data_IF_795346187610
#
_entry.id   IF_795346187610
#
_cell.length_a   1.000
_cell.length_b   1.000
_cell.length_c   1.000
_cell.angle_alpha   90.00
_cell.angle_beta   90.00
_cell.angle_gamma   90.00
#
_symmetry.space_group_name_H-M   'P 1'
#
loop_
_entity.id
_entity.type
_entity.pdbx_description
1 polymer ?
#
# COMPACT_ATOMS: atom_id res chain seq x y z
N UNK A 1 -9.54 0.25 -13.31
CA UNK A 1 -8.38 1.09 -13.51
C UNK A 1 -9.08 2.53 -13.16
N UNK A 2 -10.34 3.13 -13.65
CA UNK A 2 -11.04 4.40 -13.02
C UNK A 2 -11.22 4.63 -11.61
N UNK A 3 -11.40 3.52 -10.85
CA UNK A 3 -11.53 3.45 -9.60
C UNK A 3 -10.56 3.43 -8.21
N UNK A 4 -9.53 2.79 -8.69
CA UNK A 4 -7.91 3.55 -8.20
C UNK A 4 -8.16 5.27 -8.11
N UNK A 5 -8.04 5.46 -9.81
CA UNK A 5 -7.74 7.17 -10.07
C UNK A 5 -8.16 8.03 -8.97
N UNK A 6 -9.92 7.50 -8.96
CA UNK A 6 -10.91 8.45 -8.74
C UNK A 6 -11.05 8.23 -7.53
N UNK A 7 -10.48 7.22 -6.66
CA UNK A 7 -11.04 6.90 -5.02
C UNK A 7 -9.27 7.01 -4.26
N UNK A 8 -8.60 7.66 -4.94
CA UNK A 8 -7.06 8.00 -4.01
C UNK A 8 -7.46 8.56 -2.92
N UNK A 9 -8.35 9.63 -2.28
CA UNK A 9 -8.25 9.95 -1.22
C UNK A 9 -9.03 9.23 -0.32
N UNK A 10 -10.16 7.83 -0.77
CA UNK A 10 -10.25 7.06 0.02
C UNK A 10 -8.96 6.09 0.64
N UNK A 11 -7.97 5.93 0.07
CA UNK A 11 -6.96 5.16 0.15
C UNK A 11 -6.11 6.09 0.94
N UNK A 12 -5.84 7.03 1.00
CA UNK A 12 -5.33 8.21 1.45
C UNK A 12 -5.88 8.13 3.25
N UNK A 13 -7.21 8.19 3.20
CA UNK A 13 -7.52 8.34 4.63
C UNK A 13 -7.19 6.42 5.67
N UNK A 14 -7.65 5.94 4.55
CA UNK A 14 -7.48 4.30 4.99
C UNK A 14 -5.80 3.87 5.21
N UNK A 15 -4.98 4.56 4.73
CA UNK A 15 -3.50 4.40 4.67
C UNK A 15 -3.32 5.19 6.33
N UNK A 16 -4.03 6.42 6.21
CA UNK A 16 -3.30 6.98 7.77
C UNK A 16 -4.48 6.54 8.66
N UNK A 17 -5.38 6.30 8.54
CA UNK A 17 -6.17 5.74 9.34
C UNK A 17 -6.18 3.88 10.40
N UNK A 18 -6.77 2.94 9.09
CA UNK A 18 -6.42 1.68 8.93
C UNK A 18 -4.38 1.50 9.26
N UNK A 19 -4.14 1.90 8.28
CA UNK A 19 -2.55 1.42 7.67
C UNK A 19 -1.77 2.33 8.71
N UNK A 20 -2.18 3.27 9.77
CA UNK A 20 -1.18 3.16 10.47
C UNK A 20 -1.61 2.63 12.24
N UNK A 21 -2.81 2.09 12.31
CA UNK A 21 -3.20 2.09 13.44
C UNK A 21 -2.40 0.53 14.67
N UNK A 22 -2.27 0.76 15.39
CA UNK A 22 -2.49 1.38 16.32
C UNK A 22 -1.51 2.79 16.36
N UNK A 23 -1.69 4.13 16.02
CA UNK A 23 -0.50 5.16 15.91
C UNK A 23 0.26 5.19 16.48
N UNK A 24 0.56 4.81 17.92
CA UNK A 24 2.11 4.61 18.47
C UNK A 24 2.13 3.33 19.47
N UNK A 25 3.12 2.28 19.04
CA UNK A 25 3.48 2.60 17.66
C UNK A 25 2.65 1.76 16.64
N UNK A 26 2.75 2.04 15.41
CA UNK A 26 1.60 1.17 14.09
C UNK A 26 2.15 -0.66 14.25
N UNK A 27 1.44 -1.44 14.20
CA UNK A 27 1.23 -2.71 13.84
C UNK A 27 2.03 -2.99 12.56
N UNK A 28 2.36 -2.44 11.83
CA UNK A 28 2.60 -2.69 10.44
C UNK A 28 4.47 -2.12 10.55
N UNK A 29 4.38 -1.27 11.36
CA UNK A 29 6.17 -1.18 11.92
C UNK A 29 7.12 -2.42 12.32
N UNK A 30 6.62 -3.14 13.31
CA UNK A 30 6.80 -3.89 14.15
C UNK A 30 6.96 -5.21 13.41
N UNK A 31 6.23 -5.46 12.18
CA UNK A 31 6.26 -6.61 11.35
C UNK A 31 7.00 -6.13 10.02
N UNK A 32 6.95 -5.57 9.52
CA UNK A 32 8.23 -4.71 8.46
C UNK A 32 9.94 -5.09 9.04
N UNK A 33 10.24 -4.60 10.25
CA UNK A 33 11.32 -5.03 11.13
C UNK A 33 11.39 -6.42 10.96
N UNK A 34 10.44 -7.47 11.80
CA UNK A 34 10.05 -8.33 11.72
C UNK A 34 10.88 -9.05 10.28
N UNK A 35 9.77 -8.88 9.07
CA UNK A 35 10.28 -9.20 7.91
C UNK A 35 11.88 -9.10 7.09
N UNK A 36 12.18 -7.73 7.01
CA UNK A 36 13.58 -6.89 7.16
C UNK A 36 14.89 -8.02 8.04
N UNK A 37 14.68 -8.50 9.21
CA UNK A 37 15.57 -8.99 9.96
C UNK A 37 15.26 -10.07 9.15
N UNK A 38 14.37 -11.34 8.65
CA UNK A 38 14.57 -12.76 7.90
C UNK A 38 13.76 -13.32 9.25
N UNK A 39 13.49 -12.71 10.33
CA UNK A 39 13.09 -13.36 11.17
C UNK A 39 11.44 -14.51 10.81
N UNK A 40 10.71 -13.43 10.39
CA UNK A 40 9.31 -13.67 10.07
C UNK A 40 8.99 -15.34 9.19
N UNK A 41 10.07 -15.86 8.46
CA UNK A 41 10.22 -16.87 7.71
C UNK A 41 10.80 -18.14 8.81
N UNK A 42 11.65 -17.98 9.60
CA UNK A 42 11.96 -18.59 10.64
C UNK A 42 11.04 -19.64 11.29
N UNK A 43 11.37 -20.67 11.42
CA UNK A 43 11.02 -22.12 11.92
C UNK A 43 10.58 -21.65 13.29
N UNK A 44 11.44 -21.26 14.54
CA UNK A 44 11.11 -21.15 15.43
C UNK A 44 10.88 -19.48 15.81
N UNK A 45 11.07 -18.41 14.95
CA UNK A 45 10.55 -17.37 15.42
C UNK A 45 10.01 -16.87 14.74
N UNK A 46 9.15 -17.43 13.54
CA UNK A 46 8.54 -17.26 12.60
C UNK A 46 6.83 -15.90 12.89
N UNK A 47 6.56 -15.23 11.61
CA UNK A 47 4.99 -14.51 12.40
C UNK A 47 4.37 -16.08 12.52
N UNK A 48 3.12 -15.59 13.28
CA UNK A 48 1.79 -16.44 13.24
C UNK A 48 0.94 -15.71 12.05
N UNK A 49 -0.03 -16.50 11.58
CA UNK A 49 -0.87 -16.21 10.85
C UNK A 49 -1.45 -15.10 11.05
N UNK A 50 -1.71 -14.81 12.61
CA UNK A 50 -2.51 -13.31 13.09
C UNK A 50 -1.41 -11.81 12.59
N UNK A 51 -0.13 -12.59 12.43
CA UNK A 51 0.79 -11.61 12.16
C UNK A 51 1.26 -11.20 10.63
N UNK A 52 0.85 -12.19 9.97
CA UNK A 52 0.66 -12.25 8.51
C UNK A 52 -0.52 -11.33 8.16
N UNK A 53 -1.45 -11.76 9.19
CA UNK A 53 -3.21 -10.66 8.64
C UNK A 53 -2.70 -9.51 9.02
N UNK A 54 -2.09 -8.94 9.96
CA UNK A 54 -1.71 -7.78 10.00
C UNK A 54 -0.75 -6.80 9.39
N UNK A 55 -0.07 -7.57 8.71
CA UNK A 55 0.74 -6.93 7.56
C UNK A 55 -0.07 -6.46 6.36
N UNK A 56 -1.00 -7.86 6.21
CA UNK A 56 -2.49 -8.01 5.18
C UNK A 56 -3.10 -6.35 5.65
N UNK A 57 -3.46 -6.44 6.60
CA UNK A 57 -4.65 -5.36 6.77
C UNK A 57 -4.63 -3.85 6.81
N UNK A 58 -3.18 -3.70 7.22
CA UNK A 58 -2.74 -2.86 7.69
C UNK A 58 -2.00 -2.36 6.57
N UNK A 59 -1.04 -2.73 5.59
CA UNK A 59 -0.39 -2.91 4.34
C UNK A 59 -1.19 -2.88 3.60
N UNK A 60 -2.20 -3.15 2.85
CA UNK A 60 -2.90 -3.06 2.09
C UNK A 60 -3.72 -1.43 1.37
N UNK A 61 -4.42 -0.89 2.53
CA UNK A 61 -4.31 0.60 2.47
C UNK A 61 -3.46 1.29 1.80
N UNK A 62 -1.96 1.25 1.94
CA UNK A 62 -1.03 1.98 1.54
C UNK A 62 -0.47 1.43 0.32
N UNK A 63 -0.76 0.15 -0.47
CA UNK A 63 -0.49 -0.21 -1.30
C UNK A 63 -1.24 -0.10 -2.54
N UNK A 64 -2.44 -0.15 -2.38
CA UNK A 64 -3.83 0.82 -3.12
C UNK A 64 -3.49 2.30 -3.42
N UNK A 65 -2.78 3.26 -2.13
CA UNK A 65 -2.79 4.27 -2.58
C UNK A 65 -1.36 4.62 -3.48
N UNK A 66 -0.32 4.17 -3.38
CA UNK A 66 0.97 4.09 -4.15
C UNK A 66 0.25 3.54 -5.31
N UNK A 67 -0.54 2.77 -5.72
CA UNK A 67 -0.69 2.13 -7.27
C UNK A 67 -1.69 3.47 -7.12
N UNK A 68 -2.39 4.18 -6.95
CA UNK A 68 -3.40 4.96 -7.37
C UNK A 68 -2.47 6.27 -7.30
N UNK A 69 -1.57 6.57 -6.82
CA UNK A 69 -0.62 7.76 -6.96
C UNK A 69 0.12 7.46 -8.03
N UNK A 70 0.96 6.38 -8.02
CA UNK A 70 1.24 6.33 -9.88
C UNK A 70 0.42 6.18 -11.08
N UNK A 71 -0.64 5.67 -10.69
CA UNK A 71 -1.61 5.64 -11.94
C UNK A 71 -1.80 7.14 -12.06
N UNK A 72 -2.54 7.73 -11.32
CA UNK A 72 -2.80 9.77 -11.20
C UNK A 72 -1.23 10.65 -12.19
N UNK A 73 -0.11 10.39 -11.30
CA UNK A 73 1.02 10.70 -12.23
C UNK A 73 1.52 10.54 -13.42
N UNK A 74 1.56 9.20 -13.79
CA UNK A 74 2.06 8.38 -15.03
C UNK A 74 1.50 7.96 -16.24
N UNK A 75 0.18 7.65 -15.73
CA UNK A 75 -1.14 7.49 -16.76
C UNK A 75 -1.57 8.72 -17.69
N UNK A 76 -0.91 9.81 -17.67
CA UNK A 76 -0.82 11.31 -18.53
C UNK A 76 -0.10 11.04 -19.73
N UNK A 77 0.28 9.90 -20.42
CA UNK A 77 0.93 9.67 -21.24
C UNK A 77 0.54 9.23 -22.67
N UNK A 78 -0.74 9.37 -22.94
CA UNK A 78 -1.60 8.68 -24.63
C UNK A 78 -2.25 9.65 -24.88
N UNK A 79 -2.56 11.44 -24.43
CA UNK A 79 -3.69 12.10 -25.49
C UNK A 79 -2.67 12.62 -26.30
N UNK A 80 -1.48 13.66 -26.00
CA UNK A 80 -1.22 14.28 -26.52
C UNK A 80 -0.33 14.27 -28.02
N UNK A 81 0.04 12.75 -28.70
CA UNK A 81 0.56 12.22 -29.90
C UNK A 81 -0.56 12.17 -31.23
N UNK A 82 -2.20 12.50 -30.79
CA UNK A 82 -3.03 12.00 -31.95
C UNK A 82 -3.46 13.20 -32.59
N UNK A 83 -3.41 14.63 -31.82
CA UNK A 83 -4.19 15.78 -32.50
C UNK A 83 -3.78 16.64 -33.28
N UNK A 84 -1.69 16.36 -33.87
CA UNK A 84 -1.32 16.93 -34.68
C UNK A 84 -0.80 16.34 -35.95
N UNK A 85 -2.13 15.30 -36.24
CA UNK A 85 -2.13 15.11 -37.75
C UNK A 85 -3.58 14.99 -38.76
N UNK A 86 -3.00 16.33 -39.44
CA UNK A 86 -4.13 16.35 -40.41
C UNK A 86 -5.08 17.06 -40.49
#
# INVERSE_FOLDING_TARGET
MNILKQNWKLFLIASLTLGLAPFNPPHIWGKLQWILGGNAFSAENGMESQDWFDVLLHGTPWILLLISIFLNLFAAKSKVTSSKKT
#
